data_IF_503665877415
#
_entry.id   IF_503665877415
#
_cell.length_a   1.000
_cell.length_b   1.000
_cell.length_c   1.000
_cell.angle_alpha   90.00
_cell.angle_beta   90.00
_cell.angle_gamma   90.00
#
_symmetry.space_group_name_H-M   'P 1'
#
loop_
_entity.id
_entity.type
_entity.pdbx_description
1 polymer ?
#
# COMPACT_ATOMS: atom_id res chain seq x y z
N UNK A 1 6.18 23.75 -18.52
CA UNK A 1 5.95 22.48 -17.92
C UNK A 1 6.05 22.40 -16.49
N UNK A 2 4.69 23.31 -15.75
CA UNK A 2 4.54 23.54 -14.45
C UNK A 2 4.85 22.14 -13.71
N UNK A 3 5.77 22.24 -13.05
CA UNK A 3 5.60 21.29 -12.09
C UNK A 3 4.46 21.34 -10.52
N UNK A 4 3.50 20.23 -10.98
CA UNK A 4 2.85 20.09 -10.01
C UNK A 4 3.37 20.10 -8.46
N UNK A 5 3.02 20.84 -7.91
CA UNK A 5 3.64 21.05 -6.37
C UNK A 5 2.41 19.93 -5.64
N UNK A 6 2.68 18.61 -5.74
CA UNK A 6 1.53 17.44 -4.98
C UNK A 6 2.01 17.32 -4.07
N UNK A 7 1.87 18.39 -2.29
CA UNK A 7 2.27 17.85 -1.44
C UNK A 7 1.88 16.03 -1.62
N UNK A 8 3.19 15.78 -1.07
CA UNK A 8 2.98 14.22 -1.47
C UNK A 8 2.55 13.32 0.08
N UNK A 9 1.33 13.94 -0.01
CA UNK A 9 0.22 13.34 1.02
C UNK A 9 -0.96 12.67 0.81
N UNK A 10 -0.75 11.75 0.49
CA UNK A 10 -1.96 10.71 -0.22
C UNK A 10 -3.17 10.30 1.08
N UNK A 11 -4.35 11.29 0.62
CA UNK A 11 -5.50 10.71 1.75
C UNK A 11 -6.30 9.50 1.21
N UNK A 12 -6.45 8.76 2.21
CA UNK A 12 -6.92 7.13 2.43
C UNK A 12 -8.42 7.55 3.26
N UNK A 13 -8.99 6.75 2.56
CA UNK A 13 -10.50 6.30 2.80
C UNK A 13 -10.64 5.74 4.37
N UNK A 14 -11.44 6.25 5.58
CA UNK A 14 -11.28 6.58 7.13
C UNK A 14 -11.78 4.88 7.41
N UNK A 15 -12.33 4.03 6.73
CA UNK A 15 -12.91 2.93 7.16
C UNK A 15 -12.10 2.18 6.52
N UNK A 16 -11.47 2.40 5.35
CA UNK A 16 -10.25 1.83 5.06
C UNK A 16 -9.09 1.69 6.50
N UNK A 17 -8.91 3.08 6.54
CA UNK A 17 -7.54 2.88 7.53
C UNK A 17 -7.90 2.80 8.93
N UNK A 18 -9.07 2.24 9.09
CA UNK A 18 -9.67 1.82 10.51
C UNK A 18 -9.64 0.30 10.17
N UNK A 19 -9.86 -0.35 9.40
CA UNK A 19 -9.47 -1.57 9.25
C UNK A 19 -8.06 -2.14 9.22
N UNK A 20 -7.15 -1.28 8.42
CA UNK A 20 -6.02 -1.41 8.86
C UNK A 20 -5.12 -0.90 9.82
N UNK A 21 -5.86 -0.30 10.84
CA UNK A 21 -5.29 -0.17 12.08
C UNK A 21 -6.00 -1.29 13.08
N UNK A 22 -7.13 -1.93 12.52
CA UNK A 22 -7.62 -3.01 13.33
C UNK A 22 -6.81 -4.39 12.97
N UNK A 23 -6.38 -4.91 11.69
CA UNK A 23 -5.23 -5.60 11.27
C UNK A 23 -4.42 -5.75 12.07
N UNK A 24 -3.48 -4.41 11.97
CA UNK A 24 -1.92 -4.41 12.55
C UNK A 24 -1.83 -5.04 13.66
N UNK A 25 -2.85 -4.24 14.56
CA UNK A 25 -3.54 -4.59 15.98
C UNK A 25 -3.25 -6.25 16.38
N UNK A 26 -4.11 -6.99 15.72
CA UNK A 26 -3.90 -8.24 16.07
C UNK A 26 -2.23 -8.66 16.46
N UNK A 27 -2.23 -9.81 17.44
CA UNK A 27 -1.19 -9.74 18.12
C UNK A 27 -0.22 -10.57 17.12
N UNK A 28 -0.52 -11.34 16.13
CA UNK A 28 -0.39 -12.73 14.86
C UNK A 28 0.89 -11.30 13.88
N UNK A 29 0.44 -10.10 14.03
CA UNK A 29 0.61 -8.89 12.96
C UNK A 29 1.88 -7.89 13.60
N UNK A 30 1.47 -7.73 15.60
CA UNK A 30 1.56 -6.22 15.83
C UNK A 30 3.62 -6.49 15.63
N UNK A 31 3.97 -7.90 15.87
CA UNK A 31 5.53 -7.40 15.50
C UNK A 31 5.74 -7.43 14.09
N UNK A 32 5.13 -7.59 13.26
CA UNK A 32 5.70 -7.84 11.86
C UNK A 32 5.52 -6.39 11.34
N UNK A 33 4.67 -5.67 11.59
CA UNK A 33 4.32 -4.34 11.23
C UNK A 33 4.53 -2.84 12.51
N UNK A 34 5.42 -2.20 12.40
CA UNK A 34 5.83 -1.11 13.49
C UNK A 34 4.79 0.22 13.38
N UNK A 35 4.30 0.45 12.39
CA UNK A 35 3.20 1.41 12.31
C UNK A 35 2.24 1.27 11.08
N UNK A 36 1.05 1.87 11.25
CA UNK A 36 0.45 2.21 10.05
C UNK A 36 0.99 2.23 8.63
N UNK A 37 2.13 3.45 8.52
CA UNK A 37 2.36 3.82 7.38
C UNK A 37 3.22 2.83 6.64
N UNK A 38 4.22 2.01 8.03
CA UNK A 38 4.97 1.03 7.04
C UNK A 38 3.85 -0.44 6.61
N UNK A 39 3.02 -0.52 6.79
CA UNK A 39 1.90 -1.32 6.73
C UNK A 39 2.02 -0.81 4.97
N UNK A 40 0.96 0.28 5.12
CA UNK A 40 0.58 0.93 3.45
C UNK A 40 1.54 0.96 2.51
N UNK A 41 2.55 1.42 3.01
CA UNK A 41 4.05 1.68 2.13
C UNK A 41 3.79 0.09 1.26
N UNK A 42 4.25 -1.19 2.16
CA UNK A 42 4.49 -2.42 1.63
C UNK A 42 3.36 -3.05 0.98
N UNK A 43 2.28 -2.62 1.40
CA UNK A 43 0.86 -3.06 0.97
C UNK A 43 1.11 -2.61 -0.67
N UNK A 44 0.88 -1.25 -0.62
CA UNK A 44 1.14 -0.72 -2.06
C UNK A 44 2.52 -1.23 -2.76
N UNK A 45 3.38 -1.41 -2.20
CA UNK A 45 4.62 -1.68 -3.20
C UNK A 45 4.00 -3.10 -3.65
N UNK A 46 3.66 -4.21 -2.94
CA UNK A 46 3.52 -5.59 -3.46
C UNK A 46 2.30 -5.38 -4.33
N UNK A 47 1.01 -4.60 -3.91
CA UNK A 47 0.26 -4.31 -4.68
C UNK A 47 0.63 -4.18 -6.90
N UNK A 48 1.10 -3.04 -6.75
CA UNK A 48 2.00 -2.58 -7.95
C UNK A 48 2.69 -3.65 -8.38
N UNK A 49 3.40 -4.28 -7.66
CA UNK A 49 4.82 -5.25 -8.22
C UNK A 49 3.91 -6.27 -8.71
N UNK A 50 3.01 -6.79 -8.05
CA UNK A 50 2.05 -7.76 -8.72
C UNK A 50 1.05 -7.43 -9.76
N UNK A 51 0.50 -6.25 -10.20
CA UNK A 51 -0.14 -5.98 -11.02
C UNK A 51 1.15 -5.42 -12.23
N UNK A 52 2.48 -5.50 -12.35
CA UNK A 52 3.57 -5.49 -13.15
C UNK A 52 3.94 -6.36 -13.42
N UNK A 53 3.93 -7.86 -12.98
CA UNK A 53 4.49 -9.00 -12.93
C UNK A 53 3.13 -9.50 -13.66
N UNK A 54 1.90 -9.49 -13.59
CA UNK A 54 0.41 -9.85 -14.45
C UNK A 54 0.44 -9.20 -15.59
N UNK A 55 0.39 -7.93 -16.12
CA UNK A 55 0.49 -7.27 -16.87
C UNK A 55 2.26 -7.21 -17.98
N UNK A 56 2.56 -8.24 -17.60
CA UNK A 56 4.31 -8.51 -18.03
C UNK A 56 3.54 -9.91 -18.25
N UNK A 57 2.77 -10.47 -18.48
CA UNK A 57 2.82 -11.55 -18.69
C UNK A 57 1.81 -11.98 -19.93
N UNK A 58 1.45 -11.34 -20.54
CA UNK A 58 0.33 -11.10 -21.66
C UNK A 58 1.27 -10.98 -23.31
N UNK A 59 2.91 -10.78 -23.39
CA UNK A 59 3.42 -10.41 -24.58
C UNK A 59 4.08 -12.14 -24.88
N UNK A 60 3.65 -13.27 -23.92
CA UNK A 60 4.41 -14.45 -24.59
C UNK A 60 3.14 -15.66 -25.06
N UNK A 61 2.02 -15.59 -25.84
CA UNK A 61 1.35 -16.95 -26.30
C UNK A 61 1.19 -16.50 -27.47
#
# INVERSE_FOLDING_TARGET
>A
MGKKKDSGVVKIDVELLERVEKFISKDSNKYKYVNKKQFIDLAVFEYLKNLDEKEGGNEKK
#
